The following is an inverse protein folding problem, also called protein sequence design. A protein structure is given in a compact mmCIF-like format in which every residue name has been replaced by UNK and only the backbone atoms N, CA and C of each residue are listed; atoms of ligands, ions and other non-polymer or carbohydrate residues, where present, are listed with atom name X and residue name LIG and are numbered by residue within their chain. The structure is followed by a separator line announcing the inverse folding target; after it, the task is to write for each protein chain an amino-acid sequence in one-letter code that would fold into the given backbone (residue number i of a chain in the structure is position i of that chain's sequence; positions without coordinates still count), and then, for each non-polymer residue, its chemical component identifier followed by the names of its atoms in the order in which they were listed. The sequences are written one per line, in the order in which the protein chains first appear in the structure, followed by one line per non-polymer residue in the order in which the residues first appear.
data_IF_809094823395
#
_entry.id   IF_809094823395
#
_cell.length_a   1.000
_cell.length_b   1.000
_cell.length_c   1.000
_cell.angle_alpha   90.00
_cell.angle_beta   90.00
_cell.angle_gamma   90.00
#
_symmetry.space_group_name_H-M   'P 1'
#
loop_
_entity.id
_entity.type
_entity.pdbx_description
1 polymer ?
#
# COMPACT_ATOMS: atom_id res chain seq x y z
N UNK A 1 -11.55 -11.67 -42.83
CA UNK A 1 -12.37 -12.72 -42.26
C UNK A 1 -12.92 -12.41 -40.90
N UNK A 2 -14.06 -12.20 -40.83
CA UNK A 2 -15.15 -11.83 -39.60
C UNK A 2 -15.18 -11.86 -38.51
N UNK A 3 -14.73 -10.93 -37.80
CA UNK A 3 -15.49 -10.80 -36.20
C UNK A 3 -16.65 -10.69 -35.96
N UNK A 4 -17.07 -11.82 -35.94
CA UNK A 4 -18.97 -11.88 -35.44
C UNK A 4 -19.25 -11.61 -33.89
N UNK A 5 -19.83 -10.92 -33.74
CA UNK A 5 -20.40 -10.60 -32.25
C UNK A 5 -20.58 -12.10 -31.46
N UNK A 6 -20.33 -12.01 -30.38
CA UNK A 6 -20.57 -13.15 -29.51
C UNK A 6 -21.30 -12.18 -27.91
N UNK A 7 -22.52 -12.18 -28.19
CA UNK A 7 -23.40 -11.66 -27.15
C UNK A 7 -23.91 -12.49 -25.93
N UNK A 8 -23.69 -11.68 -24.84
CA UNK A 8 -24.45 -12.25 -23.90
C UNK A 8 -25.49 -13.43 -24.14
N UNK A 9 -25.10 -14.44 -23.30
CA UNK A 9 -26.16 -15.58 -22.88
C UNK A 9 -26.64 -15.37 -21.14
N UNK A 10 -27.51 -14.97 -21.27
CA UNK A 10 -28.28 -15.81 -20.05
C UNK A 10 -29.53 -14.83 -20.11
N UNK A 11 -30.80 -15.68 -19.51
CA UNK A 11 -31.15 -17.17 -19.02
C UNK A 11 -32.62 -17.78 -19.49
N UNK A 12 -32.52 -19.24 -18.82
CA UNK A 12 -33.69 -19.70 -18.91
C UNK A 12 -33.69 -21.46 -19.03
N UNK A 13 -34.31 -21.84 -18.21
CA UNK A 13 -34.41 -23.34 -18.07
C UNK A 13 -33.80 -24.50 -18.26
N UNK A 14 -33.49 -24.76 -17.15
CA UNK A 14 -33.38 -26.18 -16.55
C UNK A 14 -33.66 -25.99 -14.84
N UNK A 15 -35.36 -26.13 -14.66
CA UNK A 15 -36.00 -26.71 -13.58
C UNK A 15 -37.25 -27.81 -13.38
N UNK A 16 -37.07 -28.40 -13.83
CA UNK A 16 -38.13 -29.29 -14.41
C UNK A 16 -38.86 -29.51 -13.15
N UNK A 17 -40.24 -29.34 -13.13
CA UNK A 17 -41.85 -29.35 -12.48
C UNK A 17 -41.54 -31.07 -12.08
N UNK A 18 -41.34 -31.33 -10.48
CA UNK A 18 -41.47 -32.47 -10.19
C UNK A 18 -41.98 -32.12 -8.53
N UNK A 19 -43.56 -31.83 -8.52
CA UNK A 19 -43.98 -31.86 -7.30
C UNK A 19 -44.04 -33.05 -6.42
N UNK A 20 -43.34 -33.10 -5.59
CA UNK A 20 -44.25 -33.92 -4.17
C UNK A 20 -43.99 -33.41 -2.76
N UNK A 21 -45.36 -33.13 -2.07
CA UNK A 21 -44.87 -32.14 -0.92
C UNK A 21 -44.47 -32.10 0.65
N UNK A 22 -44.11 -31.86 0.80
CA UNK A 22 -44.05 -31.37 2.33
C UNK A 22 -43.86 -30.03 3.16
N UNK A 23 -44.62 -29.33 3.99
CA UNK A 23 -43.87 -28.26 4.39
C UNK A 23 -44.01 -26.52 3.84
N UNK A 24 -45.43 -26.23 3.69
CA UNK A 24 -45.58 -24.78 3.16
C UNK A 24 -45.60 -24.15 4.84
N UNK A 25 -44.13 -24.15 5.14
CA UNK A 25 -43.51 -23.08 6.64
C UNK A 25 -44.13 -22.11 5.70
N UNK A 26 -44.83 -21.25 6.27
CA UNK A 26 -45.62 -20.03 5.67
C UNK A 26 -43.96 -18.94 6.02
N UNK A 27 -43.24 -19.14 5.53
CA UNK A 27 -42.25 -17.47 5.37
C UNK A 27 -42.68 -16.26 5.38
N UNK A 28 -42.92 -16.01 6.85
CA UNK A 28 -42.73 -14.46 6.92
C UNK A 28 -42.53 -13.32 5.76
N UNK A 29 -43.49 -12.86 5.34
CA UNK A 29 -43.12 -12.02 4.03
C UNK A 29 -41.85 -10.74 4.49
N UNK A 30 -41.49 -10.73 5.74
CA UNK A 30 -40.64 -10.22 6.04
C UNK A 30 -39.13 -10.95 5.64
N UNK A 31 -38.53 -11.76 6.06
CA UNK A 31 -37.67 -12.70 5.52
C UNK A 31 -37.23 -13.04 3.81
N UNK A 32 -38.43 -12.61 3.25
CA UNK A 32 -38.09 -12.88 1.45
C UNK A 32 -38.08 -11.22 1.65
N UNK A 33 -37.79 -9.98 2.12
CA UNK A 33 -37.63 -8.39 1.59
C UNK A 33 -36.55 -8.51 2.33
N UNK A 34 -35.47 -8.85 3.08
CA UNK A 34 -34.30 -8.89 3.98
C UNK A 34 -33.46 -9.95 3.09
N UNK A 35 -34.19 -11.34 2.37
CA UNK A 35 -33.44 -11.31 1.76
C UNK A 35 -33.05 -10.40 0.67
N UNK A 36 -34.05 -10.16 -0.13
CA UNK A 36 -33.54 -9.15 -1.62
C UNK A 36 -33.26 -8.20 -1.23
N UNK A 37 -32.90 -7.83 0.05
CA UNK A 37 -32.12 -6.14 0.01
C UNK A 37 -30.78 -6.88 0.62
N UNK A 38 -30.57 -7.94 1.17
CA UNK A 38 -29.16 -8.38 1.38
C UNK A 38 -28.87 -9.05 0.42
N UNK A 39 -29.40 -9.91 -0.94
CA UNK A 39 -28.87 -10.01 -2.11
C UNK A 39 -28.26 -8.76 -3.19
N UNK A 40 -29.25 -7.87 -3.17
CA UNK A 40 -29.21 -6.47 -3.71
C UNK A 40 -28.31 -5.78 -3.49
N UNK A 41 -27.17 -5.37 -1.81
CA UNK A 41 -25.97 -4.83 -1.64
C UNK A 41 -25.11 -5.99 -1.61
N UNK A 42 -25.45 -7.48 -1.75
CA UNK A 42 -24.82 -7.73 -1.97
C UNK A 42 -23.36 -7.82 -3.76
N UNK A 43 -24.52 -7.74 -4.36
CA UNK A 43 -24.41 -7.63 -5.81
C UNK A 43 -23.70 -6.40 -5.79
N UNK A 44 -24.31 -5.16 -5.68
CA UNK A 44 -23.85 -3.94 -5.39
C UNK A 44 -22.63 -4.02 -4.56
N UNK A 45 -22.12 -4.99 -3.58
CA UNK A 45 -20.85 -4.77 -3.10
C UNK A 45 -19.87 -5.73 -4.41
N UNK A 46 -20.48 -6.62 -4.79
CA UNK A 46 -19.03 -7.59 -6.02
C UNK A 46 -19.18 -6.39 -7.30
N UNK A 47 -20.47 -6.19 -7.36
CA UNK A 47 -20.28 -5.00 -8.80
C UNK A 47 -19.08 -3.77 -8.69
N UNK A 48 -19.02 -3.34 -7.29
CA UNK A 48 -18.03 -2.49 -6.73
C UNK A 48 -16.80 -2.92 -6.92
N UNK A 49 -16.91 -4.12 -6.04
CA UNK A 49 -15.26 -5.12 -6.23
C UNK A 49 -14.84 -5.53 -7.04
N UNK A 50 -15.56 -5.68 -8.51
CA UNK A 50 -14.92 -6.18 -9.45
C UNK A 50 -14.90 -4.79 -10.50
N UNK A 51 -15.12 -3.65 -9.95
CA UNK A 51 -14.80 -1.76 -10.32
C UNK A 51 -13.90 -1.27 -10.08
N UNK A 52 -13.32 -1.61 -8.71
CA UNK A 52 -12.21 -1.05 -7.96
C UNK A 52 -11.43 -2.13 -7.09
N UNK A 53 -11.22 -3.56 -7.59
CA UNK A 53 -10.27 -3.90 -6.92
C UNK A 53 -9.09 -3.42 -6.24
N UNK A 54 -8.38 -2.49 -7.20
CA UNK A 54 -7.36 -2.43 -6.59
C UNK A 54 -7.51 -1.51 -5.12
N UNK A 55 -8.29 0.01 -5.06
CA UNK A 55 -8.87 0.61 -3.95
C UNK A 55 -9.57 0.07 -2.86
N UNK A 56 -10.14 -1.26 -3.36
CA UNK A 56 -10.57 -2.30 -1.80
C UNK A 56 -9.24 -2.82 -1.94
N UNK A 57 -8.29 -3.27 -2.36
CA UNK A 57 -7.24 -4.00 -1.85
C UNK A 57 -5.81 -2.80 -0.94
N UNK A 58 -6.31 -1.59 -1.37
CA UNK A 58 -5.08 -0.80 -0.94
C UNK A 58 -6.31 -0.12 0.52
N UNK A 59 -7.57 -0.43 0.49
CA UNK A 59 -8.44 0.13 1.99
C UNK A 59 -8.03 -0.80 2.82
N UNK A 60 -8.50 -2.46 2.33
CA UNK A 60 -7.69 -3.15 3.58
C UNK A 60 -6.35 -3.55 4.12
N UNK A 61 -5.49 -3.11 2.75
CA UNK A 61 -4.01 -3.27 3.13
C UNK A 61 -3.80 -1.63 4.40
N UNK A 62 -4.64 -0.51 4.12
CA UNK A 62 -4.46 0.50 5.00
C UNK A 62 -4.99 0.25 6.15
N UNK A 63 -6.12 -0.51 5.89
CA UNK A 63 -7.24 -0.84 7.66
C UNK A 63 -6.06 -1.74 8.25
N UNK A 64 -6.05 -2.85 7.56
CA UNK A 64 -5.05 -3.52 8.08
C UNK A 64 -3.96 -3.41 9.29
N UNK A 65 -2.58 -2.87 8.10
CA UNK A 65 -1.73 -2.32 8.55
C UNK A 65 -1.75 -1.53 9.70
N UNK A 66 -2.64 0.02 9.53
CA UNK A 66 -2.97 0.88 10.44
C UNK A 66 -3.26 -0.09 12.22
N UNK A 67 -4.55 -0.94 11.89
CA UNK A 67 -4.82 -1.48 12.86
C UNK A 67 -3.91 -2.45 14.10
N UNK A 68 -2.73 -3.48 12.92
CA UNK A 68 -1.95 -3.90 13.35
C UNK A 68 -0.83 -2.69 14.15
N UNK A 69 -0.35 -2.28 13.77
CA UNK A 69 0.34 -0.59 14.31
C UNK A 69 -0.29 -0.30 15.32
N UNK A 70 -1.24 0.18 15.60
CA UNK A 70 -2.19 0.37 16.68
C UNK A 70 -2.54 -0.73 17.90
N UNK A 71 -2.50 -1.74 17.35
CA UNK A 71 -2.50 -2.61 18.49
C UNK A 71 -0.74 -3.00 19.38
N UNK A 72 0.32 -2.88 18.15
CA UNK A 72 1.23 -2.56 19.25
C UNK A 72 1.81 -1.65 19.66
N UNK A 73 1.41 -0.66 19.67
CA UNK A 73 1.67 0.78 19.88
C UNK A 73 0.72 0.62 21.36
N UNK A 74 -0.34 0.10 21.17
CA UNK A 74 -1.37 -0.03 22.68
C UNK A 74 -1.02 -1.19 23.26
N UNK A 75 -0.10 -1.87 23.19
CA UNK A 75 0.46 -3.22 23.74
C UNK A 75 1.61 -2.74 24.56
N UNK A 76 2.61 -1.59 23.90
CA UNK A 76 3.87 -1.20 24.71
C UNK A 76 3.20 -0.17 25.73
N UNK A 77 2.35 1.00 25.23
CA UNK A 77 2.05 1.93 26.30
C UNK A 77 0.98 1.03 27.61
N UNK A 78 0.58 0.30 27.07
CA UNK A 78 -0.95 -0.53 28.37
C UNK A 78 0.07 -0.69 29.46
N UNK A 79 1.17 -0.71 29.99
CA UNK A 79 2.20 -0.75 31.07
C UNK A 79 3.35 0.61 31.66
N UNK A 80 2.61 1.49 30.88
CA UNK A 80 3.23 2.50 31.24
C UNK A 80 2.34 3.51 32.05
N UNK A 81 3.38 4.35 32.66
CA UNK A 81 2.62 5.34 33.49
C UNK A 81 1.29 6.22 33.05
N UNK A 82 1.04 6.52 31.33
CA UNK A 82 0.34 7.23 30.77
C UNK A 82 -0.32 6.41 29.93
N UNK A 83 -1.07 4.88 29.80
CA UNK A 83 -2.20 4.41 29.29
C UNK A 83 -2.54 4.71 27.81
N UNK A 84 -2.29 4.59 26.83
CA UNK A 84 -3.11 5.03 25.32
C UNK A 84 -4.22 4.06 25.30
N UNK A 85 -5.66 4.59 24.88
CA UNK A 85 -6.01 3.81 24.53
C UNK A 85 -6.33 3.38 23.50
N UNK A 86 -6.68 2.00 23.28
CA UNK A 86 -6.67 1.44 21.54
C UNK A 86 -7.59 2.72 20.70
N UNK A 87 -8.45 3.34 20.60
CA UNK A 87 -8.66 4.93 19.73
C UNK A 87 -7.36 5.34 19.21
N UNK A 88 -7.08 5.88 20.54
CA UNK A 88 -6.07 7.14 20.33
C UNK A 88 -4.55 6.20 19.84
N UNK A 89 -4.32 5.28 19.95
CA UNK A 89 -3.30 4.35 19.33
C UNK A 89 -3.97 4.37 17.75
N UNK A 90 -4.80 4.10 17.45
CA UNK A 90 -5.31 3.80 16.20
C UNK A 90 -5.12 5.24 15.32
N UNK A 91 -5.76 6.30 16.14
CA UNK A 91 -5.63 7.87 14.86
C UNK A 91 -4.47 7.61 15.23
N UNK A 92 -3.39 7.95 16.08
CA UNK A 92 -1.96 8.03 15.48
C UNK A 92 -1.69 7.10 14.26
N UNK A 93 -1.97 6.11 14.77
CA UNK A 93 -1.66 5.22 13.52
C UNK A 93 -2.11 5.36 12.34
N UNK A 94 -3.30 5.76 12.42
CA UNK A 94 -3.89 6.67 10.67
C UNK A 94 -3.03 7.38 10.51
N UNK A 95 -3.39 8.50 11.20
CA UNK A 95 -2.33 9.85 10.61
C UNK A 95 -0.70 9.59 10.76
N UNK A 96 -0.14 8.85 10.79
CA UNK A 96 1.30 7.97 10.47
C UNK A 96 1.05 7.89 9.08
N UNK A 97 0.28 7.13 9.06
CA UNK A 97 0.01 5.88 7.42
C UNK A 97 -0.23 6.90 5.97
N UNK A 98 -1.10 7.80 6.85
CA UNK A 98 -1.87 9.03 5.58
C UNK A 98 -0.50 9.80 5.45
N UNK A 99 -0.44 10.50 6.15
CA UNK A 99 0.97 11.48 6.77
C UNK A 99 0.24 12.30 7.18
N UNK A 100 -0.50 12.27 7.83
CA UNK A 100 -1.47 13.84 8.26
C UNK A 100 -0.44 14.86 9.43
N UNK A 101 -0.36 14.18 10.31
CA UNK A 101 0.71 14.50 11.18
C UNK A 101 -0.25 15.17 12.19
N UNK A 102 -1.25 14.70 12.75
CA UNK A 102 -2.00 14.64 13.50
C UNK A 102 -1.66 13.86 14.78
N UNK A 103 -1.92 14.34 16.18
CA UNK A 103 -1.32 13.59 17.46
C UNK A 103 -2.62 13.89 18.18
N UNK A 104 -3.36 12.96 19.05
CA UNK A 104 -4.34 13.39 19.96
C UNK A 104 -3.21 13.32 21.62
N UNK A 105 -2.13 12.98 21.47
CA UNK A 105 -1.24 12.78 22.44
C UNK A 105 0.29 13.33 22.00
N UNK A 106 0.99 13.97 22.56
CA UNK A 106 1.92 14.54 23.11
C UNK A 106 3.34 13.36 22.60
N UNK A 107 4.23 13.60 21.34
CA UNK A 107 4.94 12.86 21.00
C UNK A 107 6.28 12.51 21.70
N UNK A 108 6.23 13.74 22.30
CA UNK A 108 7.98 14.11 23.28
C UNK A 108 8.28 13.86 24.53
N UNK A 109 7.13 13.06 24.88
CA UNK A 109 6.85 12.36 26.25
C UNK A 109 6.65 10.87 25.73
N UNK A 110 6.76 10.64 24.55
CA UNK A 110 6.84 8.83 24.09
C UNK A 110 8.31 8.31 24.53
N UNK A 111 7.72 7.10 25.06
CA UNK A 111 8.56 5.92 24.71
C UNK A 111 9.42 5.60 23.66
N UNK A 112 10.76 4.97 23.61
CA UNK A 112 11.34 4.70 22.05
C UNK A 112 10.96 3.89 21.46
N UNK A 113 10.02 2.53 21.92
CA UNK A 113 9.35 1.58 20.96
C UNK A 113 8.39 2.42 20.55
N UNK A 114 7.81 3.39 21.12
CA UNK A 114 6.43 3.80 20.76
C UNK A 114 6.94 5.03 19.17
N UNK A 115 7.86 5.32 19.46
CA UNK A 115 8.77 6.45 18.50
C UNK A 115 9.01 5.53 17.03
N UNK A 116 9.28 4.73 17.30
CA UNK A 116 9.75 3.21 16.36
C UNK A 116 8.92 2.95 15.64
N UNK A 117 7.64 2.29 16.28
CA UNK A 117 6.28 1.85 15.73
C UNK A 117 5.63 3.13 14.80
N UNK A 118 5.62 4.40 15.50
CA UNK A 118 5.51 5.86 14.56
C UNK A 118 6.47 5.32 13.03
N UNK A 119 7.37 5.26 13.24
CA UNK A 119 8.23 5.27 12.13
C UNK A 119 7.95 4.60 11.27
N UNK A 120 7.68 3.18 11.81
CA UNK A 120 7.02 1.64 10.96
C UNK A 120 5.87 2.05 10.12
N UNK A 121 4.88 2.48 10.66
CA UNK A 121 3.23 2.59 10.69
C UNK A 121 3.88 3.82 9.24
N UNK A 122 4.52 5.04 9.69
CA UNK A 122 4.71 6.33 8.68
C UNK A 122 5.59 5.27 7.04
N UNK A 123 6.88 4.79 7.26
CA UNK A 123 6.96 4.17 5.88
C UNK A 123 5.84 3.47 5.34
N UNK A 124 4.98 2.36 6.01
CA UNK A 124 3.94 1.47 5.45
C UNK A 124 3.26 2.42 4.97
N UNK A 125 2.78 3.80 5.07
CA UNK A 125 2.90 5.02 4.54
C UNK A 125 3.05 5.69 3.17
N UNK A 126 4.43 5.23 3.20
CA UNK A 126 4.89 5.52 1.68
C UNK A 126 4.59 5.31 0.28
N UNK A 127 4.41 6.06 -0.85
CA UNK A 127 3.81 5.45 -2.11
C UNK A 127 4.68 4.75 -2.30
N UNK A 128 5.95 4.71 -2.42
CA UNK A 128 6.83 3.49 -2.74
C UNK A 128 6.82 1.98 -1.81
N UNK A 129 6.63 2.63 -0.86
CA UNK A 129 6.11 0.87 -0.17
C UNK A 129 4.59 0.36 -0.45
N UNK A 130 3.81 1.44 -0.76
CA UNK A 130 2.21 1.02 -1.06
C UNK A 130 2.49 0.82 -2.64
N UNK A 131 3.35 1.38 -3.30
CA UNK A 131 3.70 0.49 -4.89
C UNK A 131 4.18 -1.03 -4.67
N UNK A 132 5.23 -0.95 -3.70
CA UNK A 132 5.85 -2.60 -3.93
C UNK A 132 4.54 -3.71 -3.00
N UNK A 133 4.02 -3.32 -2.22
CA UNK A 133 3.06 -4.33 -1.51
C UNK A 133 2.06 -4.71 -2.62
N UNK A 134 1.27 -4.27 -3.43
CA UNK A 134 0.07 -5.31 -3.94
C UNK A 134 0.82 -5.77 -4.91
N UNK A 135 1.91 -5.23 -5.95
CA UNK A 135 2.98 -6.13 -6.60
C UNK A 135 3.93 -7.22 -5.72
N UNK A 136 4.25 -7.50 -4.60
CA UNK A 136 4.20 -8.37 -3.96
C UNK A 136 3.13 -9.60 -4.33
N UNK A 137 2.04 -9.25 -3.55
CA UNK A 137 1.05 -9.80 -3.50
C UNK A 137 0.90 -11.11 -4.77
N UNK A 138 0.84 -9.90 -5.95
CA UNK A 138 0.48 -10.41 -7.70
C UNK A 138 1.78 -11.35 -7.84
N UNK A 139 2.99 -10.98 -7.23
CA UNK A 139 4.19 -12.14 -7.73
C UNK A 139 3.64 -13.52 -7.13
N UNK A 140 3.43 -13.17 -5.42
CA UNK A 140 3.14 -14.53 -4.85
C UNK A 140 1.95 -15.28 -5.93
N UNK A 141 0.92 -14.52 -6.33
CA UNK A 141 -0.17 -14.90 -6.85
C UNK A 141 0.32 -15.55 -8.11
N UNK A 142 0.83 -15.13 -9.21
CA UNK A 142 1.33 -15.77 -10.46
C UNK A 142 2.99 -16.45 -9.77
N UNK A 143 3.31 -17.05 -8.70
CA UNK A 143 4.38 -17.74 -8.91
C UNK A 143 3.43 -19.38 -8.87
N UNK A 144 2.48 -19.16 -8.11
CA UNK A 144 1.86 -20.43 -8.08
C UNK A 144 1.03 -20.85 -8.92
N UNK A 145 1.15 -20.38 -10.18
CA UNK A 145 0.27 -20.73 -11.88
C UNK A 145 1.51 -21.49 -12.37
N UNK A 146 0.93 -22.35 -12.76
CA UNK A 146 1.90 -23.50 -13.40
C UNK A 146 2.00 -23.06 -14.96
N UNK A 147 2.61 -22.84 -15.38
CA UNK A 147 3.02 -22.19 -17.02
C UNK A 147 3.13 -23.65 -18.03
N UNK A 148 2.98 -24.84 -17.56
CA UNK A 148 2.87 -25.72 -18.68
C UNK A 148 1.60 -26.25 -18.90
N UNK A 149 0.74 -26.04 -17.77
CA UNK A 149 -0.88 -26.20 -17.78
C UNK A 149 -1.55 -25.20 -18.73
N UNK A 150 -1.43 -24.15 -18.74
CA UNK A 150 -1.87 -22.90 -19.73
C UNK A 150 -1.50 -22.83 -20.92
N UNK A 151 -2.40 -22.41 -21.72
CA UNK A 151 -2.12 -21.90 -22.97
C UNK A 151 -0.89 -20.95 -23.69
N UNK A 152 -0.11 -21.22 -24.41
CA UNK A 152 1.29 -20.63 -24.75
C UNK A 152 1.33 -19.65 -25.10
N UNK A 153 -0.16 -18.67 -25.09
CA UNK A 153 -0.21 -17.11 -25.23
C UNK A 153 -0.37 -16.59 -23.69
N UNK A 154 -0.87 -16.87 -22.70
CA UNK A 154 -1.39 -16.41 -21.54
C UNK A 154 -0.24 -16.57 -20.79
N UNK A 155 0.88 -17.99 -20.82
CA UNK A 155 2.41 -18.33 -20.42
C UNK A 155 2.80 -17.00 -20.75
N UNK A 156 2.92 -16.51 -21.50
CA UNK A 156 3.60 -15.16 -22.17
C UNK A 156 3.27 -14.27 -21.50
N UNK A 157 1.88 -14.22 -21.61
CA UNK A 157 1.00 -13.07 -20.71
C UNK A 157 1.55 -12.99 -19.15
N UNK A 158 1.32 -13.88 -18.49
CA UNK A 158 1.56 -14.38 -16.98
C UNK A 158 3.57 -14.18 -16.78
N UNK A 159 4.07 -14.83 -17.71
CA UNK A 159 5.41 -14.02 -17.30
C UNK A 159 6.06 -12.77 -17.43
N UNK A 160 5.68 -11.78 -18.30
CA UNK A 160 5.26 -10.70 -18.72
C UNK A 160 5.05 -10.20 -17.76
N UNK A 161 4.17 -10.21 -16.99
CA UNK A 161 3.22 -9.74 -15.45
C UNK A 161 4.21 -10.00 -14.78
N UNK A 162 4.90 -10.93 -14.46
CA UNK A 162 5.48 -11.24 -13.30
C UNK A 162 7.36 -10.70 -13.48
N UNK A 163 7.78 -10.49 -14.39
CA UNK A 163 8.81 -9.34 -15.02
C UNK A 163 8.39 -8.12 -14.47
N UNK A 164 7.15 -7.30 -15.09
CA UNK A 164 6.89 -6.34 -14.87
C UNK A 164 7.14 -5.84 -12.48
N UNK A 165 6.75 -6.81 -12.47
CA UNK A 165 6.54 -6.98 -11.03
C UNK A 165 7.57 -6.92 -9.96
N UNK A 166 8.27 -7.88 -10.93
CA UNK A 166 9.09 -8.03 -9.65
C UNK A 166 10.02 -6.39 -9.95
N UNK A 167 9.98 -5.77 -11.00
CA UNK A 167 10.63 -4.69 -11.42
C UNK A 167 10.22 -3.52 -10.44
N UNK A 168 8.68 -3.42 -10.55
CA UNK A 168 8.38 -2.24 -9.80
C UNK A 168 8.53 -2.60 -8.05
N UNK A 169 8.70 -3.52 -7.95
CA UNK A 169 9.12 -4.17 -6.19
C UNK A 169 10.23 -3.65 -6.27
N UNK A 170 11.31 -4.17 -6.77
CA UNK A 170 12.72 -3.53 -6.57
C UNK A 170 13.17 -2.21 -6.38
N UNK A 171 12.77 -1.75 -7.86
CA UNK A 171 13.02 0.00 -8.34
C UNK A 171 11.94 0.71 -7.12
N UNK A 172 10.66 0.24 -6.41
CA UNK A 172 10.38 0.67 -4.97
C UNK A 172 11.03 0.62 -3.38
N UNK A 173 11.64 -0.91 -3.43
CA UNK A 173 12.40 -0.80 -2.38
C UNK A 173 13.80 -0.02 -2.40
N UNK A 174 14.38 -0.38 -3.47
CA UNK A 174 15.62 0.70 -3.50
C UNK A 174 15.63 2.25 -3.94
N UNK A 175 14.56 2.26 -4.37
CA UNK A 175 14.42 3.82 -4.30
C UNK A 175 14.07 4.15 -2.72
N UNK A 176 13.83 3.90 -1.92
CA UNK A 176 12.74 4.23 -0.69
C UNK A 176 14.08 3.98 0.31
N UNK A 177 14.75 3.10 0.18
CA UNK A 177 16.42 2.56 0.86
C UNK A 177 17.34 3.75 0.85
N UNK A 178 17.39 4.15 -0.83
CA UNK A 178 18.72 5.11 -1.31
C UNK A 178 18.28 6.28 -0.82
N UNK A 179 16.94 6.56 -1.01
CA UNK A 179 16.75 8.30 -0.62
C UNK A 179 16.93 8.40 0.75
N UNK A 180 16.17 7.32 1.70
CA UNK A 180 16.23 7.28 3.23
C UNK A 180 17.38 7.33 3.86
N UNK A 181 18.67 6.62 3.44
CA UNK A 181 19.56 6.41 3.80
C UNK A 181 20.72 7.65 3.49
N UNK A 182 20.17 8.03 2.05
CA UNK A 182 21.51 8.77 2.02
C UNK A 182 20.49 10.48 2.40
N UNK A 183 19.55 10.65 2.73
CA UNK A 183 19.05 11.97 3.68
C UNK A 183 19.17 11.88 5.42
N UNK A 184 19.28 10.33 5.86
CA UNK A 184 19.79 10.45 6.91
C UNK A 184 21.55 10.24 7.29
N UNK A 185 21.96 9.95 6.46
CA UNK A 185 23.58 9.94 6.16
C UNK A 185 23.73 12.27 6.04
N UNK A 186 23.56 12.67 5.13
CA UNK A 186 23.55 14.21 4.75
C UNK A 186 22.87 14.82 6.12
N UNK A 187 21.60 14.73 7.31
CA UNK A 187 21.55 14.95 8.33
C UNK A 187 22.46 14.84 9.41
N UNK A 188 23.36 13.75 9.26
CA UNK A 188 24.22 13.33 10.38
C UNK A 188 25.26 13.77 10.07
N UNK A 189 25.86 14.19 8.93
CA UNK A 189 27.30 14.66 8.26
C UNK A 189 27.16 16.18 7.63
N UNK A 190 26.12 16.85 7.13
CA UNK A 190 25.51 18.44 6.94
C UNK A 190 25.38 18.77 8.47
N UNK A 191 24.72 18.12 8.84
CA UNK A 191 23.49 18.91 9.34
C UNK A 191 23.68 18.72 11.30
N UNK A 192 25.36 17.73 10.98
CA UNK A 192 25.43 17.10 13.05
C UNK A 192 24.24 16.47 14.00
N UNK A 193 23.19 16.00 12.92
CA UNK A 193 22.35 15.89 14.07
C UNK A 193 22.14 14.30 14.46
N UNK A 194 22.06 13.83 15.29
CA UNK A 194 21.74 12.57 16.04
C UNK A 194 21.26 11.56 15.02
N UNK A 195 21.48 10.29 14.93
CA UNK A 195 21.03 9.32 14.19
C UNK A 195 19.69 8.94 14.40
N UNK A 196 19.26 9.14 15.64
CA UNK A 196 18.00 8.60 16.13
C UNK A 196 16.82 10.05 15.39
N UNK A 197 16.95 10.90 15.60
CA UNK A 197 16.33 12.28 15.08
C UNK A 197 16.82 12.62 13.76
N UNK A 198 18.14 11.86 12.86
CA UNK A 198 17.75 11.70 11.80
C UNK A 198 16.77 10.68 10.89
N UNK A 199 16.70 9.65 11.47
CA UNK A 199 15.93 8.37 11.54
C UNK A 199 14.48 9.12 11.30
N UNK A 200 14.45 9.25 12.43
CA UNK A 200 12.52 9.95 12.30
C UNK A 200 12.08 10.75 11.84
N UNK A 201 12.97 11.97 11.36
CA UNK A 201 12.48 13.22 11.26
C UNK A 201 12.55 12.77 9.00
N UNK A 202 13.85 11.82 9.01
CA UNK A 202 13.97 11.57 7.08
C UNK A 202 12.70 10.40 7.19
N UNK A 203 11.95 9.61 7.80
CA UNK A 203 10.80 8.76 7.93
C UNK A 203 9.66 10.13 7.77
N UNK A 204 9.39 10.77 8.46
CA UNK A 204 8.41 12.00 8.91
C UNK A 204 8.40 12.88 7.44
N UNK A 205 9.44 12.63 7.28
CA UNK A 205 9.17 14.23 6.02
C UNK A 205 8.95 13.03 4.81
N UNK A 206 9.84 12.25 4.63
CA UNK A 206 9.78 11.23 3.46
C UNK A 206 7.95 10.63 3.14
N UNK A 207 7.75 10.53 4.43
CA UNK A 207 6.24 10.00 4.31
C UNK A 207 5.06 11.13 4.41
N UNK A 208 5.81 12.28 4.74
CA UNK A 208 5.05 13.64 4.44
C UNK A 208 4.07 14.00 5.69
N UNK A 209 4.51 12.86 6.85
CA UNK A 209 3.68 12.48 8.11
C UNK A 209 4.06 14.14 9.27
N UNK A 210 4.91 14.51 8.30
CA UNK A 210 5.31 15.70 9.82
C UNK A 210 5.62 15.96 10.81
N UNK A 211 5.18 15.32 11.73
CA UNK A 211 5.71 14.84 12.85
C UNK A 211 7.10 14.91 13.38
N UNK A 212 7.11 16.03 14.30
CA UNK A 212 8.39 16.36 14.92
C UNK A 212 8.37 15.50 16.31
N UNK A 213 9.54 15.87 16.61
CA UNK A 213 10.41 14.58 17.98
C UNK A 213 10.23 15.95 18.80
N UNK A 214 9.98 17.32 18.69
CA UNK A 214 9.79 18.29 19.91
C UNK A 214 8.31 19.11 19.44
N UNK A 215 7.79 19.46 21.23
CA UNK A 215 6.81 19.68 21.05
C UNK A 215 6.52 20.89 20.01
N UNK A 216 7.56 22.10 19.39
CA UNK A 216 7.22 22.75 18.82
C UNK A 216 7.25 22.80 17.46
N UNK A 217 7.23 21.59 17.00
CA UNK A 217 6.24 21.14 15.18
C UNK A 217 7.37 22.03 14.12
N UNK A 218 8.82 22.06 13.94
CA UNK A 218 9.67 22.71 13.07
C UNK A 218 9.35 24.17 13.73
N UNK A 219 9.29 24.97 14.39
CA UNK A 219 9.80 25.98 15.17
C UNK A 219 10.58 25.65 16.00
N UNK A 220 11.72 25.14 15.69
CA UNK A 220 12.46 24.61 16.20
C UNK A 220 14.00 25.73 16.14
N UNK A 221 14.60 26.17 17.15
CA UNK A 221 15.80 27.03 16.54
C UNK A 221 16.67 26.62 15.70
N UNK A 222 16.55 25.32 16.05
CA UNK A 222 17.37 24.30 14.88
C UNK A 222 17.51 24.75 13.32
N UNK A 223 16.27 24.71 13.17
CA UNK A 223 15.81 24.91 11.80
C UNK A 223 16.01 26.20 11.34
N UNK A 224 16.40 27.28 12.31
CA UNK A 224 16.51 28.77 11.96
C UNK A 224 18.30 28.90 11.88
N UNK A 225 18.73 27.96 12.59
CA UNK A 225 20.10 28.30 12.45
C UNK A 225 21.00 26.89 11.33
N UNK A 226 20.29 26.59 10.54
CA UNK A 226 20.83 25.33 10.27
C UNK A 226 19.88 25.08 8.69
N UNK A 227 20.12 26.49 7.46
CA UNK A 227 19.72 26.20 6.57
C UNK A 227 19.75 24.99 5.45
N UNK A 228 20.52 24.27 5.59
CA UNK A 228 20.80 22.48 5.00
C UNK A 228 19.17 21.81 5.28
N UNK A 229 19.34 22.35 6.62
CA UNK A 229 17.57 21.00 7.22
C UNK A 229 16.42 21.15 6.62
N UNK A 230 15.91 22.97 6.14
CA UNK A 230 15.08 23.37 5.60
C UNK A 230 15.52 22.83 4.17
N UNK A 231 16.37 23.11 3.68
CA UNK A 231 16.94 23.02 2.24
C UNK A 231 16.46 21.00 1.74
N UNK A 232 17.03 20.04 2.83
CA UNK A 232 16.80 19.44 2.79
C UNK A 232 14.96 18.34 2.73
N UNK A 233 14.36 18.95 4.20
CA UNK A 233 13.14 18.96 4.10
C UNK A 233 11.98 19.49 2.27
N UNK A 234 12.43 20.39 2.37
CA UNK A 234 11.93 21.37 1.13
C UNK A 234 12.09 20.71 -0.36
N UNK A 235 13.09 19.60 -0.20
CA UNK A 235 13.39 18.60 -1.10
C UNK A 235 12.80 16.87 -0.91
N UNK A 236 12.82 16.62 0.33
CA UNK A 236 11.99 15.48 1.05
C UNK A 236 10.84 15.19 0.69
N UNK A 237 10.20 16.53 0.80
CA UNK A 237 8.41 16.11 0.62
C UNK A 237 8.05 15.56 -1.34
N UNK A 238 8.88 16.77 -2.37
CA UNK A 238 8.19 16.16 -3.25
C UNK A 238 8.98 14.50 -4.09
N UNK A 239 10.30 14.39 -3.15
CA UNK A 239 10.66 13.22 -3.75
C UNK A 239 9.94 11.88 -3.75
N UNK A 240 8.67 11.33 -2.62
CA UNK A 240 8.10 10.72 -2.86
C UNK A 240 6.87 10.15 -3.48
N UNK A 241 6.32 11.56 -3.57
CA UNK A 241 4.99 11.98 -4.52
C UNK A 241 5.30 12.26 -5.89
N UNK A 242 5.93 12.97 -6.20
CA UNK A 242 6.15 13.51 -7.82
C UNK A 242 7.13 13.31 -8.22
N UNK A 243 8.38 12.00 -7.60
CA UNK A 243 9.60 11.99 -8.50
C UNK A 243 9.35 10.72 -8.68
N UNK A 244 9.02 10.04 -7.31
CA UNK A 244 9.10 8.33 -7.69
C UNK A 244 8.24 8.15 -8.53
N UNK A 245 7.08 7.76 -9.25
CA UNK A 245 6.41 7.79 -10.36
C UNK A 245 6.96 8.01 -11.35
N UNK A 246 7.68 8.66 -11.41
CA UNK A 246 8.03 9.53 -13.02
C UNK A 246 9.51 8.47 -13.06
N UNK A 247 10.26 8.56 -11.35
CA UNK A 247 11.50 7.28 -11.75
C UNK A 247 10.60 5.92 -11.94
N UNK A 248 9.94 5.67 -11.57
CA UNK A 248 9.33 4.34 -11.66
C UNK A 248 8.86 3.80 -13.15
N UNK A 249 8.19 4.78 -13.55
CA UNK A 249 7.79 4.87 -15.44
C UNK A 249 9.65 4.87 -16.06
N UNK A 250 10.29 5.78 -16.27
CA UNK A 250 11.63 5.78 -16.28
C UNK A 250 12.33 4.29 -16.50
N UNK A 251 12.24 3.74 -15.20
CA UNK A 251 13.29 2.31 -14.79
C UNK A 251 12.15 1.17 -16.00
N UNK A 252 10.85 1.14 -15.84
CA UNK A 252 9.78 0.10 -16.65
C UNK A 252 10.05 0.56 -18.13
N UNK A 253 10.37 1.31 -18.55
CA UNK A 253 10.91 1.55 -19.57
C UNK A 253 11.81 1.02 -20.07
N UNK A 254 13.20 1.91 -19.80
CA UNK A 254 14.56 1.22 -19.68
C UNK A 254 14.33 -0.01 -19.66
N UNK A 255 14.22 -0.78 -18.88
CA UNK A 255 13.72 -1.74 -18.85
C UNK A 255 13.20 -2.98 -20.31
N UNK A 256 11.95 -2.21 -20.37
CA UNK A 256 10.92 -2.53 -21.56
C UNK A 256 11.96 -2.73 -22.65
N UNK A 257 12.59 -1.44 -22.94
CA UNK A 257 13.77 -1.63 -24.00
C UNK A 257 14.89 -2.31 -24.08
N UNK A 258 15.46 -2.44 -22.76
CA UNK A 258 16.66 -3.48 -22.88
C UNK A 258 16.35 -4.56 -23.06
N UNK A 259 15.12 -5.19 -22.65
CA UNK A 259 14.32 -6.78 -22.76
C UNK A 259 13.94 -6.90 -24.31
N UNK A 260 13.67 -5.87 -24.86
CA UNK A 260 13.64 -5.49 -26.75
C UNK A 260 15.11 -6.13 -27.18
N UNK A 261 16.13 -4.78 -26.97
CA UNK A 261 17.49 -5.18 -27.57
C UNK A 261 18.08 -6.73 -27.52
N UNK A 262 17.88 -7.09 -26.19
CA UNK A 262 18.26 -8.84 -25.85
C UNK A 262 17.80 -9.69 -26.87
N UNK A 263 16.29 -9.88 -26.93
CA UNK A 263 15.33 -10.13 -27.80
C UNK A 263 15.59 -10.58 -29.07
N UNK A 264 16.20 -9.00 -29.65
CA UNK A 264 16.65 -8.91 -31.30
C UNK A 264 18.12 -9.69 -31.11
N UNK A 265 19.18 -9.42 -30.25
CA UNK A 265 20.45 -9.78 -30.04
C UNK A 265 20.79 -10.93 -30.29
N UNK A 266 19.65 -12.04 -29.91
CA UNK A 266 19.30 -13.31 -29.98
C UNK A 266 18.69 -13.53 -31.11
N UNK A 267 19.56 -13.25 -32.26
CA UNK A 267 19.25 -13.99 -33.58
C UNK A 267 19.67 -15.47 -33.84
N UNK A 268 19.38 -16.05 -34.96
CA UNK A 268 18.98 -17.22 -34.82
C UNK A 268 20.25 -17.95 -34.82
N UNK A 269 21.30 -18.85 -33.45
CA UNK A 269 22.02 -19.34 -33.71
C UNK A 269 21.21 -20.62 -33.64
N UNK A 270 21.49 -21.36 -35.06
CA UNK A 270 21.72 -22.64 -35.68
C UNK A 270 20.27 -23.93 -34.95
#
# INVERSE_FOLDING_TARGET
MSLQDSRSVTPAAIFDESQSGADARERNPLTKVVLKIFYKTLNQIVSLYRRNRYRILFAVYTFSVSWLCAAIIHWIQKDTDEPSTIFEAWFVSISCFSGCGLTLVDITQSFAPRVIMMIVAMQFGTIPLCSAFPSLFRLRSLWLIDCSEILPSDANVVRRHYKVNIVVVWVSLVYWFLIQSLSVMFLMSACQMTFWWSIFHTSSGFSQAGFPLDSRSFAIPQLIEKSQLLLLFIFLVPIPNTLFPVWQRLHVWVWSRLARIFARGDGPCC
#
